data_IF_066887183480
#
_entry.id   IF_066887183480
#
_cell.length_a   1.000
_cell.length_b   1.000
_cell.length_c   1.000
_cell.angle_alpha   90.00
_cell.angle_beta   90.00
_cell.angle_gamma   90.00
#
_symmetry.space_group_name_H-M   'P 1'
#
loop_
_entity.id
_entity.type
_entity.pdbx_description
1 polymer ?
#
# COMPACT_ATOMS: atom_id res chain seq x y z
N UNK A 1 8.67 -13.38 4.38
CA UNK A 1 9.71 -12.55 4.02
C UNK A 1 9.96 -11.27 4.74
N UNK A 2 9.22 -10.77 5.43
CA UNK A 2 9.30 -9.64 6.36
C UNK A 2 10.03 -10.00 7.82
N UNK A 3 9.66 -11.00 8.10
CA UNK A 3 9.99 -11.71 9.58
C UNK A 3 12.06 -12.21 9.27
N UNK A 4 12.11 -12.76 8.30
CA UNK A 4 13.66 -12.57 7.93
C UNK A 4 14.52 -11.71 8.26
N UNK A 5 13.81 -11.11 7.98
CA UNK A 5 15.01 -9.40 8.11
C UNK A 5 14.85 -9.13 9.41
N UNK A 6 13.70 -9.10 10.17
CA UNK A 6 13.27 -8.46 11.31
C UNK A 6 13.93 -9.28 12.34
N UNK A 7 14.14 -10.70 12.40
CA UNK A 7 15.12 -11.46 13.07
C UNK A 7 16.15 -12.46 12.19
N UNK A 8 17.23 -11.94 11.94
CA UNK A 8 17.81 -11.73 10.57
C UNK A 8 19.29 -12.75 11.41
N UNK A 9 19.41 -12.58 13.30
CA UNK A 9 20.32 -12.90 13.60
C UNK A 9 19.83 -14.58 13.60
N UNK A 10 18.21 -14.73 13.57
CA UNK A 10 17.93 -16.75 13.80
C UNK A 10 18.11 -17.04 12.38
N UNK A 11 18.21 -16.11 11.37
CA UNK A 11 18.46 -16.97 10.08
C UNK A 11 19.81 -17.03 9.21
N UNK A 12 20.27 -18.27 8.88
CA UNK A 12 21.11 -18.42 7.91
C UNK A 12 21.36 -17.26 6.80
N UNK A 13 22.35 -16.54 7.02
CA UNK A 13 22.17 -15.54 5.76
C UNK A 13 22.13 -15.55 4.50
N UNK A 14 22.71 -17.06 3.90
CA UNK A 14 22.36 -17.80 2.43
C UNK A 14 21.08 -17.85 2.66
N UNK A 15 20.33 -18.63 3.11
CA UNK A 15 18.55 -18.86 2.85
C UNK A 15 18.13 -17.38 2.88
N UNK A 16 18.49 -16.54 3.62
CA UNK A 16 17.73 -15.16 3.24
C UNK A 16 18.26 -14.56 2.65
N UNK A 17 19.03 -14.72 1.80
CA UNK A 17 19.57 -14.53 0.36
C UNK A 17 18.97 -14.95 -1.09
N UNK A 18 19.23 -16.11 -0.23
CA UNK A 18 17.92 -16.86 -1.51
C UNK A 18 17.21 -16.67 -1.88
N UNK A 19 15.52 -16.41 -0.65
CA UNK A 19 14.96 -16.34 -0.70
C UNK A 19 14.40 -14.87 -1.11
N UNK A 20 14.84 -14.04 -0.99
CA UNK A 20 14.94 -12.38 -1.47
C UNK A 20 15.11 -12.16 -2.96
N UNK A 21 16.55 -13.26 -3.14
CA UNK A 21 16.72 -12.88 -4.79
C UNK A 21 16.25 -14.19 -5.41
N UNK A 22 15.13 -14.70 -5.19
CA UNK A 22 13.82 -15.62 -5.80
C UNK A 22 12.90 -14.36 -5.47
N UNK A 23 12.35 -13.78 -4.59
CA UNK A 23 11.63 -13.30 -4.46
C UNK A 23 11.60 -12.21 -5.68
N UNK A 24 12.99 -11.41 -5.53
CA UNK A 24 12.84 -10.17 -7.00
C UNK A 24 13.18 -10.67 -8.01
N UNK A 25 13.55 -11.77 -8.48
CA UNK A 25 13.71 -12.97 -9.62
C UNK A 25 12.07 -13.16 -9.88
N UNK A 26 10.94 -13.30 -8.86
CA UNK A 26 9.82 -13.59 -9.65
C UNK A 26 8.84 -12.62 -9.60
N UNK A 27 9.88 -11.15 -9.50
CA UNK A 27 9.07 -9.94 -9.58
C UNK A 27 8.80 -9.75 -10.97
N UNK A 28 7.48 -10.57 -11.87
CA UNK A 28 7.67 -10.75 -13.21
C UNK A 28 6.96 -8.98 -13.64
N UNK A 29 7.85 -8.38 -14.46
CA UNK A 29 6.99 -6.89 -14.64
C UNK A 29 5.60 -7.32 -15.49
N UNK A 30 5.00 -6.32 -15.05
CA UNK A 30 3.94 -5.98 -15.99
C UNK A 30 3.36 -6.70 -17.06
N UNK A 31 5.06 -6.72 -18.03
CA UNK A 31 4.65 -6.87 -19.25
C UNK A 31 5.58 -8.10 -19.64
N UNK A 32 5.51 -9.38 -18.79
CA UNK A 32 6.28 -10.36 -18.71
C UNK A 32 5.39 -11.70 -18.26
N UNK A 33 4.29 -11.32 -17.43
CA UNK A 33 3.08 -12.40 -17.10
C UNK A 33 2.16 -12.30 -18.09
N UNK A 34 1.42 -13.63 -18.34
CA UNK A 34 0.39 -13.77 -19.27
C UNK A 34 -0.91 -13.98 -18.23
N UNK A 35 -0.49 -13.40 -17.04
CA UNK A 35 -1.90 -13.71 -15.91
C UNK A 35 -2.71 -12.17 -15.73
N UNK A 36 -4.41 -12.54 -15.95
CA UNK A 36 -4.90 -11.03 -15.97
C UNK A 36 -4.56 -10.42 -14.42
N UNK A 37 -3.99 -9.20 -15.00
CA UNK A 37 -3.89 -8.11 -14.44
C UNK A 37 -4.31 -7.83 -12.92
N UNK A 38 -5.78 -8.08 -12.57
CA UNK A 38 -6.39 -8.37 -11.18
C UNK A 38 -6.30 -8.14 -10.27
N UNK A 39 -4.93 -8.65 -9.88
CA UNK A 39 -4.30 -8.69 -8.34
C UNK A 39 -2.54 -8.61 -8.35
N UNK A 40 -2.20 -8.08 -9.55
CA UNK A 40 -0.21 -7.79 -9.61
C UNK A 40 -0.24 -6.92 -8.43
N UNK A 41 -1.16 -5.75 -8.29
CA UNK A 41 -0.44 -4.80 -7.05
C UNK A 41 -0.54 -5.37 -5.77
N UNK A 42 -1.31 -6.83 -5.80
CA UNK A 42 -1.50 -7.30 -3.85
C UNK A 42 0.32 -7.97 -3.60
N UNK A 43 1.44 -8.51 -5.18
CA UNK A 43 2.49 -8.22 -5.20
C UNK A 43 3.68 -7.46 -5.17
N UNK A 44 2.82 -6.00 -5.96
CA UNK A 44 3.66 -5.21 -5.75
C UNK A 44 4.27 -4.15 -4.17
N UNK A 45 2.63 -4.50 -3.34
CA UNK A 45 2.82 -3.90 -2.10
C UNK A 45 3.45 -5.10 -1.29
N UNK A 46 3.15 -6.33 -1.56
CA UNK A 46 4.33 -7.36 -1.13
C UNK A 46 6.01 -6.63 -1.06
N UNK A 47 6.35 -6.09 -2.42
CA UNK A 47 7.61 -6.34 -2.64
C UNK A 47 8.17 -4.93 -2.26
N UNK A 48 6.97 -3.73 -1.83
CA UNK A 48 6.86 -2.39 -1.25
C UNK A 48 7.52 -2.58 0.48
N UNK A 49 6.48 -3.87 0.94
CA UNK A 49 6.82 -3.85 2.08
C UNK A 49 8.53 -4.89 2.75
N UNK A 50 8.60 -5.31 1.68
CA UNK A 50 9.84 -5.90 1.79
C UNK A 50 11.11 -5.30 1.26
N UNK A 51 10.79 -4.23 0.60
CA UNK A 51 12.38 -2.94 0.10
C UNK A 51 12.07 -1.98 1.61
N UNK A 52 11.32 -1.92 2.38
CA UNK A 52 11.52 -1.11 3.59
C UNK A 52 11.99 -1.82 4.76
N UNK A 53 12.53 -3.26 4.72
CA UNK A 53 12.94 -3.95 5.74
C UNK A 53 14.39 -4.45 4.97
N UNK A 54 14.74 -4.20 3.78
CA UNK A 54 15.71 -4.71 3.28
C UNK A 54 17.05 -3.57 3.43
N UNK A 55 17.91 -4.63 3.02
CA UNK A 55 19.40 -3.20 3.01
C UNK A 55 19.65 -3.13 1.63
N UNK A 56 20.34 -2.46 1.03
CA UNK A 56 21.48 -2.29 -0.19
C UNK A 56 21.71 -3.91 -0.90
N UNK A 57 22.17 -4.37 -1.59
CA UNK A 57 21.58 -3.59 -3.07
C UNK A 57 19.96 -3.91 -3.41
N UNK A 58 19.30 -4.50 -2.45
CA UNK A 58 17.93 -5.02 -2.56
C UNK A 58 16.85 -3.68 -2.63
N UNK A 59 17.07 -3.09 -1.71
CA UNK A 59 15.95 -1.98 -1.39
C UNK A 59 15.96 -0.82 -3.00
N UNK A 60 17.13 -0.48 -3.22
CA UNK A 60 17.19 -0.13 -4.65
C UNK A 60 16.45 -0.44 -5.42
N UNK A 61 17.16 -2.16 -5.80
CA UNK A 61 16.65 -2.66 -7.00
C UNK A 61 15.14 -2.69 -6.93
N UNK A 62 14.39 -2.57 -5.94
CA UNK A 62 12.79 -3.13 -5.72
C UNK A 62 12.14 -2.04 -5.66
N UNK A 63 12.96 -0.96 -4.99
CA UNK A 63 12.60 0.37 -5.58
C UNK A 63 12.23 1.07 -6.92
N UNK A 64 13.60 0.70 -7.34
CA UNK A 64 12.80 1.15 -8.88
C UNK A 64 12.32 0.66 -9.79
N UNK A 65 11.87 -0.73 -9.35
CA UNK A 65 11.19 -1.69 -10.43
C UNK A 65 9.88 -1.15 -10.01
N UNK A 66 9.61 -0.78 -8.72
CA UNK A 66 8.45 0.02 -8.27
C UNK A 66 7.64 0.92 -8.75
N UNK A 67 8.40 2.21 -8.86
CA UNK A 67 8.54 3.29 -9.27
C UNK A 67 8.92 3.26 -10.91
N UNK A 68 9.05 2.78 -11.78
CA UNK A 68 8.76 2.42 -13.73
C UNK A 68 7.18 1.52 -13.54
N UNK A 69 7.42 0.90 -12.52
CA UNK A 69 5.62 0.42 -12.88
C UNK A 69 4.18 0.90 -12.42
N UNK A 70 4.63 1.67 -11.12
CA UNK A 70 3.53 2.19 -10.70
C UNK A 70 2.66 2.64 -11.56
N UNK A 71 2.38 3.28 -12.28
CA UNK A 71 1.21 4.04 -13.45
C UNK A 71 0.62 3.22 -13.65
N UNK A 72 1.23 1.79 -14.35
CA UNK A 72 0.34 0.69 -14.48
C UNK A 72 -0.10 -0.36 -13.12
N UNK A 73 -0.01 0.07 -12.12
CA UNK A 73 -0.18 -0.58 -10.72
C UNK A 73 -1.74 0.17 -10.28
N UNK A 74 -1.57 1.85 -10.31
CA UNK A 74 -2.61 1.87 -9.52
C UNK A 74 -3.76 2.11 -10.24
N UNK A 75 -4.76 2.63 -9.52
CA UNK A 75 -6.27 2.50 -10.13
C UNK A 75 -6.07 4.07 -10.16
N UNK A 76 -6.09 5.20 -11.25
CA UNK A 76 -6.43 6.40 -11.61
C UNK A 76 -7.58 7.24 -12.05
N UNK A 77 -8.49 5.42 -12.09
CA UNK A 77 -10.42 5.97 -12.84
C UNK A 77 -10.87 6.37 -10.99
N UNK A 78 -11.33 7.86 -10.48
CA UNK A 78 -11.63 7.44 -9.49
C UNK A 78 -13.62 6.97 -9.02
N UNK A 79 -13.98 6.66 -10.02
CA UNK A 79 -15.36 5.96 -10.40
C UNK A 79 -15.18 4.62 -9.72
N UNK A 80 -13.88 3.97 -9.87
CA UNK A 80 -13.92 2.64 -9.35
C UNK A 80 -13.17 2.51 -8.00
N UNK A 81 -13.05 3.60 -7.40
CA UNK A 81 -12.00 3.79 -6.21
C UNK A 81 -13.35 2.73 -4.90
N UNK A 82 -14.30 3.25 -5.11
CA UNK A 82 -15.24 2.85 -4.35
C UNK A 82 -16.11 1.72 -4.48
N UNK A 83 -15.59 1.47 -5.79
CA UNK A 83 -16.85 -0.01 -6.50
C UNK A 83 -16.29 -1.31 -6.82
N UNK A 84 -15.20 -0.70 -6.95
CA UNK A 84 -14.09 -2.19 -7.46
C UNK A 84 -12.64 -2.53 -6.98
N UNK A 85 -12.54 -3.70 -6.51
CA UNK A 85 -11.50 -4.14 -5.72
C UNK A 85 -10.45 -3.56 -6.58
N UNK A 86 -9.55 -2.68 -6.53
CA UNK A 86 -8.35 -2.10 -7.07
C UNK A 86 -7.36 -1.45 -6.18
N UNK A 87 -6.39 -1.23 -6.45
CA UNK A 87 -5.00 -0.52 -6.06
C UNK A 87 -5.20 0.96 -5.89
N UNK A 88 -5.66 1.15 -4.64
CA UNK A 88 -6.20 2.50 -4.34
C UNK A 88 -4.70 3.31 -4.34
N UNK A 89 -3.94 4.47 -5.03
CA UNK A 89 -2.58 5.17 -4.56
C UNK A 89 -2.11 5.26 -3.42
N UNK A 90 -3.09 5.49 -2.63
CA UNK A 90 -2.34 5.76 -1.64
C UNK A 90 -2.53 4.18 -0.57
N UNK A 91 -2.39 3.17 -1.06
CA UNK A 91 -1.75 1.79 -0.77
C UNK A 91 -0.35 2.18 -0.74
N UNK A 92 0.16 2.66 -2.14
CA UNK A 92 1.44 2.36 -1.88
C UNK A 92 2.19 3.83 -1.48
N UNK A 93 1.80 5.08 -1.26
CA UNK A 93 1.96 6.15 -0.59
C UNK A 93 1.15 6.19 1.04
N UNK A 94 1.23 5.57 1.78
CA UNK A 94 0.59 6.11 3.38
C UNK A 94 0.55 7.61 3.80
N UNK A 95 1.95 7.84 3.98
CA UNK A 95 2.53 9.25 4.11
C UNK A 95 3.57 10.10 3.05
N UNK A 96 3.81 11.49 3.15
CA UNK A 96 4.92 11.95 1.97
C UNK A 96 5.95 11.16 2.40
N UNK A 97 6.46 11.01 3.23
CA UNK A 97 7.56 10.19 2.98
C UNK A 97 7.72 8.78 2.85
N UNK A 98 6.76 8.39 1.82
CA UNK A 98 7.02 6.84 1.35
C UNK A 98 7.96 6.91 0.33
N UNK A 99 8.35 6.08 -0.26
CA UNK A 99 9.37 6.10 -1.25
C UNK A 99 8.67 6.07 -2.51
N UNK A 100 7.44 5.76 -2.85
CA UNK A 100 6.67 5.87 -4.01
C UNK A 100 5.80 7.36 -3.95
N UNK A 101 5.84 8.55 -3.01
CA UNK A 101 5.00 9.02 -2.70
C UNK A 101 4.81 10.17 -3.67
N UNK A 102 6.32 10.81 -4.28
CA UNK A 102 6.67 11.85 -5.77
C UNK A 102 6.11 11.74 -6.77
N UNK A 103 6.37 10.57 -7.31
CA UNK A 103 5.81 9.93 -8.42
C UNK A 103 4.35 9.98 -8.46
N UNK A 104 3.88 9.60 -7.46
CA UNK A 104 1.99 9.32 -7.36
C UNK A 104 1.06 10.01 -6.50
N UNK A 105 1.68 11.59 -6.15
CA UNK A 105 1.16 12.37 -5.58
C UNK A 105 -0.20 12.93 -5.68
N UNK A 106 -0.49 13.21 -6.82
CA UNK A 106 -1.76 13.49 -7.18
C UNK A 106 -2.81 12.39 -6.97
N UNK A 107 -2.75 11.72 -7.44
CA UNK A 107 -3.49 10.30 -7.44
C UNK A 107 -3.81 9.82 -6.16
N UNK A 108 -2.23 10.29 -5.26
CA UNK A 108 -3.16 9.68 -3.96
C UNK A 108 -4.08 10.76 -3.19
N UNK A 109 -3.56 11.84 -3.18
CA UNK A 109 -4.18 13.37 -2.78
C UNK A 109 -5.69 13.48 -3.39
N UNK A 110 -6.11 12.80 -4.66
CA UNK A 110 -7.38 12.69 -5.14
C UNK A 110 -7.98 11.45 -4.49
N UNK A 111 -6.88 10.41 -4.44
CA UNK A 111 -7.82 8.94 -3.99
C UNK A 111 -8.38 9.47 -2.80
N UNK A 112 -7.24 10.22 -1.82
CA UNK A 112 -8.21 10.35 -0.22
C UNK A 112 -9.11 11.39 -0.07
N UNK A 113 -9.22 11.78 -1.03
CA UNK A 113 -10.38 13.10 -1.43
C UNK A 113 -11.79 12.28 -1.64
N UNK A 114 -11.60 11.39 -2.50
CA UNK A 114 -12.94 10.31 -2.84
C UNK A 114 -12.91 9.77 -1.67
N UNK A 115 -12.27 9.04 -0.84
CA UNK A 115 -12.55 8.45 0.09
C UNK A 115 -13.52 9.24 1.31
N UNK A 116 -13.26 11.10 1.74
CA UNK A 116 -14.02 11.61 2.29
C UNK A 116 -15.02 11.79 1.85
N UNK A 117 -15.16 12.04 0.69
CA UNK A 117 -16.29 12.75 -0.19
C UNK A 117 -17.31 11.38 -0.13
N UNK A 118 -16.66 10.01 0.04
CA UNK A 118 -17.77 9.05 -0.07
C UNK A 118 -17.56 7.91 0.96
N UNK A 119 -17.35 8.41 2.02
CA UNK A 119 -17.13 8.01 3.91
C UNK A 119 -18.96 7.74 4.09
N UNK A 120 -19.55 6.73 4.68
CA UNK A 120 -20.79 7.08 5.21
C UNK A 120 -20.91 7.53 5.99
N UNK A 121 -22.74 7.47 6.58
CA UNK A 121 -23.14 8.68 7.22
C UNK A 121 -22.28 8.45 8.57
N UNK A 122 -22.57 7.13 9.02
CA UNK A 122 -21.78 6.66 10.26
C UNK A 122 -20.53 6.72 10.13
N UNK A 123 -19.82 7.57 9.47
CA UNK A 123 -18.20 7.52 9.52
C UNK A 123 -17.39 6.38 9.04
N UNK A 124 -17.93 5.27 8.73
CA UNK A 124 -16.57 3.99 8.04
C UNK A 124 -16.49 4.50 6.47
N UNK A 125 -15.84 4.63 6.24
CA UNK A 125 -14.87 4.41 5.03
C UNK A 125 -15.65 2.88 4.09
N UNK A 126 -15.92 2.96 2.94
CA UNK A 126 -16.89 2.37 2.36
C UNK A 126 -15.48 1.12 1.87
N UNK A 127 -16.20 -0.30 2.20
CA UNK A 127 -15.29 -1.68 1.54
C UNK A 127 -15.27 -1.61 0.20
N UNK A 128 -14.11 -1.93 -0.98
CA UNK A 128 -14.45 -2.25 -2.40
C UNK A 128 -14.14 -3.67 -2.37
N UNK A 129 -14.44 -4.46 -1.40
CA UNK A 129 -14.74 -5.73 -1.49
C UNK A 129 -15.81 -6.28 -1.19
N UNK A 130 -15.88 -7.50 -1.86
CA UNK A 130 -17.29 -8.37 -0.78
C UNK A 130 -16.84 -9.19 0.22
N UNK A 131 -17.66 -9.24 1.26
CA UNK A 131 -17.21 -10.24 2.56
C UNK A 131 -18.11 -10.45 2.88
N UNK A 132 -18.32 -11.32 3.38
CA UNK A 132 -20.12 -12.07 4.28
C UNK A 132 -20.05 -10.39 6.03
N UNK A 133 -21.32 -10.90 6.34
CA UNK A 133 -21.78 -9.66 6.89
C UNK A 133 -21.01 -9.82 8.49
N UNK A 134 -20.60 -11.04 9.45
CA UNK A 134 -19.74 -10.60 10.29
C UNK A 134 -18.34 -10.24 10.14
N UNK A 135 -17.58 -10.84 9.08
CA UNK A 135 -16.43 -10.14 8.20
C UNK A 135 -16.58 -8.81 8.20
N UNK A 136 -17.46 -8.08 7.58
CA UNK A 136 -17.80 -6.79 7.15
C UNK A 136 -17.77 -5.96 8.28
N UNK A 137 -18.32 -6.13 9.46
CA UNK A 137 -18.23 -5.90 10.73
C UNK A 137 -17.12 -5.50 11.17
N UNK A 138 -16.11 -6.54 11.01
CA UNK A 138 -14.29 -6.47 11.32
C UNK A 138 -13.88 -5.40 10.40
N UNK A 139 -14.01 -6.25 8.99
CA UNK A 139 -13.00 -5.34 8.54
C UNK A 139 -13.78 -3.01 8.06
N UNK A 140 -14.82 -3.13 8.41
CA UNK A 140 -15.14 -1.53 8.39
C UNK A 140 -14.56 -0.93 9.96
N UNK A 141 -14.31 -1.78 10.70
CA UNK A 141 -13.40 -0.76 11.50
C UNK A 141 -12.11 -0.79 11.26
N UNK A 142 -11.23 -2.20 10.65
CA UNK A 142 -10.03 -2.24 10.37
C UNK A 142 -9.89 -1.05 9.10
N UNK A 143 -10.66 -1.00 8.41
CA UNK A 143 -10.65 -0.15 7.15
C UNK A 143 -10.05 1.16 7.52
N UNK A 144 -11.24 1.22 8.13
CA UNK A 144 -12.02 2.93 8.80
C UNK A 144 -10.60 3.39 9.40
N UNK A 145 -10.02 2.65 10.41
CA UNK A 145 -8.18 3.23 11.10
C UNK A 145 -7.31 3.14 10.33
N UNK A 146 -7.25 2.63 9.31
CA UNK A 146 -5.91 2.53 8.84
C UNK A 146 -6.36 3.63 6.92
N UNK A 147 -7.55 4.07 6.83
CA UNK A 147 -7.67 5.38 5.97
C UNK A 147 -7.40 6.74 6.70
N UNK A 148 -8.31 6.62 8.35
CA UNK A 148 -8.16 7.76 9.13
C UNK A 148 -6.50 8.13 9.32
N UNK A 149 -5.42 6.60 9.75
CA UNK A 149 -3.98 6.97 9.82
C UNK A 149 -3.56 7.67 8.74
N UNK A 150 -3.70 7.15 7.30
CA UNK A 150 -3.02 7.51 5.92
C UNK A 150 -3.54 9.02 5.78
N UNK A 151 -4.62 9.39 6.04
CA UNK A 151 -5.29 10.97 6.17
C UNK A 151 -4.99 12.00 7.10
N UNK A 152 -4.50 11.20 8.52
CA UNK A 152 -3.77 12.06 9.29
C UNK A 152 -2.23 12.23 9.06
N UNK A 153 -1.50 11.08 8.45
CA UNK A 153 -0.16 11.30 7.67
C UNK A 153 -0.07 12.36 6.29
N UNK A 154 -0.80 12.37 5.88
CA UNK A 154 -1.07 13.35 4.89
C UNK A 154 -1.73 14.76 4.96
N UNK A 155 -2.12 15.01 6.41
CA UNK A 155 -1.79 16.45 6.99
C UNK A 155 -3.94 16.47 6.73
N UNK A 156 -4.54 15.78 6.27
CA UNK A 156 -5.87 16.08 5.84
C UNK A 156 -6.81 16.11 6.65
N UNK A 157 -6.57 15.56 8.11
CA UNK A 157 -7.47 16.27 9.57
C UNK A 157 -6.71 15.72 10.33
N UNK A 158 -7.07 16.89 11.13
CA UNK A 158 -6.74 17.81 12.57
C UNK A 158 -6.04 16.90 13.55
N UNK A 159 -4.37 17.61 13.55
CA UNK A 159 -3.51 17.39 15.41
C UNK A 159 -3.97 17.80 16.49
N UNK A 160 -5.06 17.38 16.98
CA UNK A 160 -5.96 17.98 17.67
C UNK A 160 -5.34 17.42 19.15
N UNK A 161 -3.97 17.53 19.11
CA UNK A 161 -3.31 17.00 20.83
C UNK A 161 -2.29 18.05 21.29
N UNK A 162 -1.60 18.89 20.24
CA UNK A 162 -0.50 19.36 20.99
C UNK A 162 -0.92 21.50 21.37
N UNK A 163 -2.44 21.99 21.02
CA UNK A 163 -2.31 23.10 21.38
C UNK A 163 -3.26 23.22 22.67
N UNK A 164 -3.51 21.94 22.89
CA UNK A 164 -3.37 21.99 24.72
C UNK A 164 -2.88 22.03 26.10
N UNK A 165 -1.59 22.19 25.57
CA UNK A 165 -0.50 21.67 26.50
C UNK A 165 0.75 22.50 26.13
N UNK A 166 0.26 24.06 25.64
CA UNK A 166 1.43 25.30 25.50
C UNK A 166 0.71 26.11 26.33
#
# INVERSE_FOLDING_TARGET
>A
MGYLYEYSELVPGDFQREVTENAIAKMSSIHTSDEPRQFYFLEALSLLRLAIRTEEPYQSIILNQLEKDIDEIIETDSDKWATTYCAKPFFFAHSPESPLYLPIKEFVISSLENEIKTQAEDGHFILNWNCDEESAKVWKSIWTMDVLKVLYHHGMIEKEWEEKMN
#
